data_IF_646541574837
#
_entry.id   IF_646541574837
#
_cell.length_a   1.000
_cell.length_b   1.000
_cell.length_c   1.000
_cell.angle_alpha   90.00
_cell.angle_beta   90.00
_cell.angle_gamma   90.00
#
_symmetry.space_group_name_H-M   'P 1'
#
loop_
_entity.id
_entity.type
_entity.pdbx_description
1 polymer ?
#
# COMPACT_ATOMS: atom_id res chain seq x y z
N UNK A 1 7.54 7.80 -0.71
CA UNK A 1 7.23 7.14 -2.07
C UNK A 1 6.13 5.69 -0.86
N UNK A 2 5.40 5.04 -2.14
CA UNK A 2 4.50 4.08 -1.44
C UNK A 2 4.55 2.73 -2.20
N UNK A 3 4.42 1.51 -1.59
CA UNK A 3 4.35 0.35 -2.61
C UNK A 3 2.98 -0.93 -1.37
N UNK A 4 3.20 -1.82 -2.36
CA UNK A 4 2.79 -2.92 -1.55
C UNK A 4 3.77 -3.86 -1.51
N UNK A 5 4.08 -4.43 0.22
CA UNK A 5 4.75 -5.35 0.29
C UNK A 5 4.38 -6.90 0.67
N UNK A 6 4.65 -7.93 -0.74
CA UNK A 6 3.93 -9.28 -0.14
C UNK A 6 4.62 -10.65 0.57
N UNK A 7 4.45 -10.98 1.71
CA UNK A 7 4.61 -12.17 2.33
C UNK A 7 3.86 -13.15 2.24
N UNK A 8 4.77 -14.59 2.48
CA UNK A 8 4.10 -15.69 2.57
C UNK A 8 4.58 -15.98 4.34
N UNK A 9 3.31 -15.82 4.77
CA UNK A 9 3.61 -16.25 6.42
C UNK A 9 3.33 -17.88 6.74
N UNK A 10 4.57 -18.52 7.54
CA UNK A 10 4.32 -20.26 7.21
C UNK A 10 4.06 -20.58 8.57
N UNK A 11 3.88 -21.62 8.75
CA UNK A 11 3.14 -22.44 9.97
C UNK A 11 4.20 -22.40 11.31
N UNK A 12 4.87 -21.93 10.99
CA UNK A 12 6.42 -22.27 12.09
C UNK A 12 6.23 -20.55 12.59
N UNK A 13 5.76 -19.55 11.65
CA UNK A 13 5.51 -18.15 12.70
C UNK A 13 6.65 -16.95 11.60
N UNK A 14 6.59 -17.81 10.75
CA UNK A 14 8.52 -16.97 9.94
C UNK A 14 7.56 -16.11 8.71
N UNK A 15 8.15 -14.78 8.21
CA UNK A 15 7.76 -14.53 7.19
C UNK A 15 8.94 -14.46 6.06
N UNK A 16 8.12 -14.71 4.76
CA UNK A 16 9.13 -15.36 3.61
C UNK A 16 8.61 -13.67 2.82
N UNK A 17 9.45 -13.16 2.21
CA UNK A 17 9.54 -11.80 1.41
C UNK A 17 8.91 -12.36 -0.31
N UNK A 18 8.64 -12.06 -0.71
CA UNK A 18 8.21 -12.37 -1.67
C UNK A 18 8.20 -11.11 -3.11
N UNK A 19 7.66 -9.85 -2.92
CA UNK A 19 8.00 -8.88 -4.39
C UNK A 19 7.87 -7.70 -3.08
N UNK A 20 8.24 -6.43 -3.74
CA UNK A 20 7.69 -5.01 -3.81
C UNK A 20 7.11 -4.55 -4.80
N UNK A 21 5.44 -4.48 -5.02
CA UNK A 21 5.03 -3.71 -6.04
C UNK A 21 4.78 -2.25 -5.52
N UNK A 22 5.75 -1.28 -6.32
CA UNK A 22 6.25 -0.02 -6.52
C UNK A 22 4.99 0.73 -6.73
N UNK A 23 4.08 0.41 -8.10
CA UNK A 23 3.00 0.93 -8.79
C UNK A 23 1.91 -0.10 -8.51
N UNK A 24 1.56 -0.01 -7.17
CA UNK A 24 0.60 -1.44 -6.70
C UNK A 24 -1.21 -0.87 -7.88
N UNK A 25 -2.29 -1.85 -8.28
CA UNK A 25 -3.46 -1.40 -8.36
C UNK A 25 -4.26 -0.56 -7.58
N UNK A 26 -4.73 0.40 -7.73
CA UNK A 26 -5.56 1.33 -7.20
C UNK A 26 -7.10 1.21 -7.89
N UNK A 27 -7.47 0.35 -8.35
CA UNK A 27 -9.30 0.34 -8.26
C UNK A 27 -10.11 -0.26 -6.57
N UNK A 28 -10.88 0.21 -6.73
CA UNK A 28 -11.77 -0.07 -5.67
C UNK A 28 -11.58 -1.61 -5.58
N UNK A 29 -11.62 -2.51 -6.60
CA UNK A 29 -10.96 -3.87 -5.99
C UNK A 29 -9.83 -4.37 -5.92
N UNK A 30 -8.64 -3.84 -6.04
CA UNK A 30 -6.92 -3.76 -5.24
C UNK A 30 -7.01 -3.77 -3.70
N UNK A 31 -5.86 -4.27 -3.56
CA UNK A 31 -5.53 -4.56 -2.20
C UNK A 31 -5.54 -3.38 -1.72
N UNK A 32 -4.47 -1.81 -1.96
CA UNK A 32 -4.23 -1.04 -1.38
C UNK A 32 -5.16 -0.17 -0.73
N UNK A 33 -6.23 -0.08 -1.80
CA UNK A 33 -7.27 0.72 -1.55
C UNK A 33 -8.54 0.14 -0.52
N UNK A 34 -8.49 -1.37 -0.83
CA UNK A 34 -9.16 -2.26 0.48
C UNK A 34 -8.36 -1.92 1.92
N UNK A 35 -6.73 -2.21 2.12
CA UNK A 35 -6.17 -2.52 3.04
C UNK A 35 -6.19 -0.40 3.83
N UNK A 36 -6.28 0.29 2.94
CA UNK A 36 -7.01 1.57 3.56
C UNK A 36 -8.00 1.86 3.93
N UNK A 37 -8.89 1.34 3.58
CA UNK A 37 -10.38 1.78 3.92
C UNK A 37 -10.50 0.69 5.14
N UNK A 38 -9.96 -0.77 5.44
CA UNK A 38 -10.04 -0.93 7.03
C UNK A 38 -9.46 -0.57 7.79
N UNK A 39 -8.29 0.74 7.72
CA UNK A 39 -7.59 1.38 8.89
C UNK A 39 -8.96 2.55 8.92
N UNK A 40 -9.85 3.24 8.00
CA UNK A 40 -10.87 4.13 7.85
C UNK A 40 -10.36 5.00 7.10
N UNK A 41 -9.33 4.74 6.14
CA UNK A 41 -8.59 5.89 5.39
C UNK A 41 -9.76 6.17 3.57
N UNK A 42 -10.16 6.76 3.65
CA UNK A 42 -11.10 6.41 2.14
C UNK A 42 -9.91 7.18 0.97
N UNK A 43 -10.88 6.80 0.20
CA UNK A 43 -9.97 6.95 -1.47
C UNK A 43 -9.15 7.73 -1.97
N UNK A 44 -9.97 9.01 -1.48
CA UNK A 44 -9.28 10.64 -2.14
C UNK A 44 -8.55 11.04 -0.93
N UNK A 45 -8.91 10.61 0.48
CA UNK A 45 -7.96 10.68 1.86
C UNK A 45 -6.32 9.78 1.00
N UNK A 46 -6.50 8.56 0.69
CA UNK A 46 -5.39 7.30 0.34
C UNK A 46 -4.74 8.54 -0.70
N UNK A 47 -5.26 9.11 -1.81
CA UNK A 47 -4.62 9.66 -2.93
C UNK A 47 -3.82 10.75 -2.45
N UNK A 48 -4.33 11.69 -1.31
CA UNK A 48 -4.02 12.71 -1.36
C UNK A 48 -2.88 12.47 -0.68
N UNK A 49 -2.81 11.74 0.70
CA UNK A 49 -1.68 11.15 1.11
C UNK A 49 -0.22 11.02 0.64
N UNK A 50 -0.67 10.29 -0.86
CA UNK A 50 0.56 9.99 -1.85
C UNK A 50 0.90 11.06 -2.83
N UNK A 51 -0.19 12.04 -3.00
CA UNK A 51 0.19 13.22 -3.63
C UNK A 51 1.10 13.98 -2.83
N UNK A 52 0.62 14.21 -1.15
CA UNK A 52 1.92 14.85 -0.54
C UNK A 52 3.07 14.39 0.13
N UNK A 53 3.45 12.96 0.15
CA UNK A 53 4.14 12.16 0.17
C UNK A 53 5.48 12.29 -0.93
N UNK A 54 4.92 12.75 -2.08
CA UNK A 54 5.22 12.90 -3.53
C UNK A 54 6.19 14.03 -3.61
N UNK A 55 5.55 14.91 -3.52
CA UNK A 55 5.93 16.16 -3.50
C UNK A 55 6.67 16.99 -2.54
N UNK A 56 6.89 16.43 -0.87
CA UNK A 56 8.00 16.09 0.14
C UNK A 56 9.48 16.08 -0.93
N UNK A 57 9.32 15.41 -1.74
CA UNK A 57 10.53 14.61 -2.58
C UNK A 57 11.22 16.27 -3.19
N UNK A 58 10.68 16.77 -4.23
CA UNK A 58 10.79 18.20 -4.56
C UNK A 58 10.79 19.33 -3.80
N UNK A 59 10.43 19.55 -2.79
CA UNK A 59 10.71 20.62 -1.85
C UNK A 59 12.02 20.71 -1.29
#
# INVERSE_FOLDING_TARGET
AYSRADYIYDKEGRFWFLEINTLPGMTPTSLVPQEAAVVGIGYGELCERIIEISLEKYR
#
